data_IF_671332403801
#
_entry.id   IF_671332403801
#
_cell.length_a   1.000
_cell.length_b   1.000
_cell.length_c   1.000
_cell.angle_alpha   90.00
_cell.angle_beta   90.00
_cell.angle_gamma   90.00
#
_symmetry.space_group_name_H-M   'P 1'
#
loop_
_entity.id
_entity.type
_entity.pdbx_description
1 polymer ?
#
# COMPACT_ATOMS: atom_id res chain seq x y z
N UNK A 1 32.64 7.22 3.00
CA UNK A 1 31.95 8.59 3.34
C UNK A 1 30.33 8.06 4.79
N UNK A 2 30.88 6.42 5.62
CA UNK A 2 29.96 5.71 6.46
C UNK A 2 29.36 6.55 7.94
N UNK A 3 30.23 7.42 7.98
CA UNK A 3 30.90 7.75 9.59
C UNK A 3 29.75 9.09 10.23
N UNK A 4 28.59 9.53 9.32
CA UNK A 4 28.26 10.86 9.87
C UNK A 4 26.78 10.66 9.95
N UNK A 5 25.86 9.34 9.43
CA UNK A 5 24.48 9.35 8.98
C UNK A 5 23.77 8.27 10.07
N UNK A 6 25.00 7.56 10.78
CA UNK A 6 24.42 6.44 11.36
C UNK A 6 23.50 6.52 12.47
N UNK A 7 23.40 7.51 13.07
CA UNK A 7 22.41 7.99 13.87
C UNK A 7 21.27 8.51 13.61
N UNK A 8 21.04 9.02 12.53
CA UNK A 8 19.77 9.34 11.53
C UNK A 8 19.31 8.13 11.20
N UNK A 9 19.88 7.65 10.62
CA UNK A 9 19.55 5.71 10.15
C UNK A 9 18.84 5.40 11.22
N UNK A 10 19.62 5.54 12.52
CA UNK A 10 18.82 4.35 13.83
C UNK A 10 17.81 5.17 14.10
N UNK A 11 17.98 6.61 13.99
CA UNK A 11 16.50 7.46 14.43
C UNK A 11 15.07 7.02 13.91
N UNK A 12 15.69 7.18 12.56
CA UNK A 12 14.53 6.98 11.58
C UNK A 12 14.03 5.59 11.33
N UNK A 13 15.02 4.49 11.48
CA UNK A 13 14.51 2.99 11.43
C UNK A 13 13.53 3.08 12.68
N UNK A 14 14.14 3.35 14.05
CA UNK A 14 13.32 3.04 15.44
C UNK A 14 12.32 3.98 15.08
N UNK A 15 11.75 5.19 14.45
CA UNK A 15 10.61 5.77 13.99
C UNK A 15 9.90 5.13 13.40
N UNK A 16 9.92 4.46 12.09
CA UNK A 16 9.38 3.55 11.21
C UNK A 16 9.18 2.61 11.75
N UNK A 17 10.03 1.55 12.75
CA UNK A 17 9.66 0.32 13.12
C UNK A 17 8.60 0.40 14.22
N UNK A 18 8.43 1.90 15.09
CA UNK A 18 7.87 2.33 16.25
C UNK A 18 5.91 2.53 15.29
N UNK A 19 6.06 3.65 14.28
CA UNK A 19 4.96 3.86 12.91
C UNK A 19 4.76 2.08 12.71
N UNK A 20 5.51 1.59 12.39
CA UNK A 20 4.78 0.35 11.84
C UNK A 20 3.95 -0.54 12.73
N UNK A 21 4.18 -0.70 13.96
CA UNK A 21 3.75 -1.25 14.89
C UNK A 21 2.20 -0.58 15.57
N UNK A 22 2.05 0.54 15.16
CA UNK A 22 0.68 1.55 15.45
C UNK A 22 0.08 1.46 14.14
N UNK A 23 1.00 1.55 13.22
CA UNK A 23 -0.46 1.16 11.83
C UNK A 23 -0.89 -0.13 11.34
N UNK A 24 0.20 -1.62 12.21
CA UNK A 24 -0.53 -2.11 12.22
C UNK A 24 -2.12 -2.73 13.04
N UNK A 25 -2.24 -2.03 14.02
CA UNK A 25 -2.93 -2.13 14.84
C UNK A 25 -4.14 -1.49 14.57
N UNK A 26 -3.98 -0.24 13.69
CA UNK A 26 -4.95 0.64 13.25
C UNK A 26 -5.81 0.18 12.21
N UNK A 27 -4.69 -1.49 10.89
CA UNK A 27 -5.05 -1.40 9.77
C UNK A 27 -5.92 -2.71 10.65
N UNK A 28 -5.71 -3.38 11.40
CA UNK A 28 -6.42 -5.02 12.04
C UNK A 28 -7.67 -4.04 12.47
N UNK A 29 -7.80 -3.04 13.10
CA UNK A 29 -8.53 -2.44 13.14
C UNK A 29 -9.48 -1.94 12.38
N UNK A 30 -9.16 -1.21 11.49
CA UNK A 30 -9.85 -0.83 10.30
C UNK A 30 -10.66 -2.01 9.22
N UNK A 31 -9.92 -3.49 9.30
CA UNK A 31 -9.85 -4.58 8.72
C UNK A 31 -11.00 -5.21 9.46
N UNK A 32 -11.44 -5.10 10.68
CA UNK A 32 -12.46 -5.78 11.20
C UNK A 32 -13.48 -5.35 11.44
N UNK A 33 -13.62 -3.88 11.07
CA UNK A 33 -14.57 -3.16 10.84
C UNK A 33 -15.68 -3.27 9.38
N UNK A 34 -15.19 -4.37 8.50
CA UNK A 34 -16.00 -4.58 7.09
C UNK A 34 -15.09 -3.77 5.96
N UNK A 35 -13.94 -2.96 5.99
CA UNK A 35 -13.68 -1.76 5.13
C UNK A 35 -12.87 -2.71 3.89
N UNK A 36 -12.80 -4.22 4.08
CA UNK A 36 -11.46 -4.61 3.13
C UNK A 36 -11.89 -4.71 1.95
N UNK A 37 -12.97 -4.11 1.12
CA UNK A 37 -13.22 -4.82 -0.10
C UNK A 37 -12.43 -2.90 -1.35
N UNK A 38 -12.42 -2.22 -0.26
CA UNK A 38 -12.14 -0.93 -1.17
C UNK A 38 -11.13 -0.05 -0.63
N UNK A 39 -10.46 0.02 0.54
CA UNK A 39 -9.81 0.66 1.21
C UNK A 39 -8.12 0.20 1.28
N UNK A 40 -7.84 -1.33 1.09
CA UNK A 40 -6.39 -1.98 1.16
C UNK A 40 -5.32 -1.13 0.17
N UNK A 41 -5.91 -0.76 -0.71
CA UNK A 41 -4.95 0.18 -1.40
C UNK A 41 -4.33 1.46 -1.25
N UNK A 42 -5.31 1.73 -0.62
CA UNK A 42 -4.96 3.09 0.15
C UNK A 42 -4.15 2.97 1.38
N UNK A 43 -4.24 1.93 2.46
CA UNK A 43 -3.56 1.84 3.15
C UNK A 43 -2.16 1.55 2.59
N UNK A 44 -1.78 0.90 1.77
CA UNK A 44 -0.54 0.15 1.36
C UNK A 44 -0.37 1.56 0.50
N UNK A 45 -0.62 2.89 0.36
CA UNK A 45 -0.28 3.65 -0.57
C UNK A 45 0.42 4.57 0.61
N UNK A 46 -0.54 4.66 1.50
CA UNK A 46 0.15 5.56 2.51
C UNK A 46 0.73 4.89 3.62
N UNK A 47 0.79 3.85 3.89
CA UNK A 47 2.26 3.06 4.76
C UNK A 47 3.49 3.12 3.81
N UNK A 48 3.64 3.19 2.40
CA UNK A 48 4.86 3.12 1.83
C UNK A 48 5.64 4.62 1.38
N UNK A 49 4.76 5.84 1.63
CA UNK A 49 4.60 6.87 1.43
C UNK A 49 5.43 7.25 2.28
N UNK A 50 5.12 7.34 3.89
CA UNK A 50 5.86 7.29 4.91
C UNK A 50 7.05 6.76 5.10
N UNK A 51 7.36 5.76 4.66
CA UNK A 51 8.11 4.50 4.65
C UNK A 51 9.66 5.31 3.34
N UNK A 52 8.57 5.78 2.47
CA UNK A 52 9.92 7.14 1.47
C UNK A 52 10.18 7.72 2.26
N UNK A 53 8.87 8.70 3.22
CA UNK A 53 9.59 10.12 3.53
C UNK A 53 10.48 9.73 5.18
N UNK A 54 10.82 8.60 5.54
CA UNK A 54 12.37 8.44 5.81
C UNK A 54 13.25 7.94 4.98
N UNK A 55 12.86 7.60 4.25
CA UNK A 55 13.95 6.96 3.69
C UNK A 55 14.37 8.54 2.78
N UNK A 56 13.81 9.45 2.66
CA UNK A 56 13.63 10.96 1.85
C UNK A 56 14.52 11.87 2.69
N UNK A 57 14.59 11.49 4.20
CA UNK A 57 15.31 12.25 5.16
C UNK A 57 16.61 11.86 5.00
N UNK A 58 17.12 10.64 4.61
CA UNK A 58 18.71 10.14 4.54
C UNK A 58 18.75 10.64 3.12
N UNK A 59 18.43 10.22 2.16
CA UNK A 59 18.55 10.31 0.96
C UNK A 59 17.35 10.62 0.30
N UNK A 60 17.12 11.39 -0.69
CA UNK A 60 15.95 12.07 -1.63
C UNK A 60 15.78 11.38 -2.51
N UNK A 61 17.32 10.67 -3.34
CA UNK A 61 17.42 10.31 -4.92
C UNK A 61 17.23 8.83 -4.86
N UNK A 62 17.32 8.15 -3.66
CA UNK A 62 16.57 6.81 -2.96
C UNK A 62 15.35 6.85 -3.02
N UNK A 63 14.85 7.47 -2.61
CA UNK A 63 13.57 8.01 -2.24
C UNK A 63 12.73 7.84 -3.36
N UNK A 64 13.11 9.05 -4.20
CA UNK A 64 12.61 9.07 -5.63
C UNK A 64 12.74 7.99 -6.40
N UNK A 65 13.77 7.22 -6.71
CA UNK A 65 13.54 5.86 -7.19
C UNK A 65 12.80 4.78 -6.60
N UNK A 66 13.18 4.80 -5.43
CA UNK A 66 11.65 3.69 -4.62
C UNK A 66 10.53 4.10 -4.63
N UNK A 67 10.11 5.49 -4.78
CA UNK A 67 8.66 5.86 -5.72
C UNK A 67 8.26 5.21 -6.77
N UNK A 68 9.24 5.89 -7.61
CA UNK A 68 9.10 5.02 -9.27
C UNK A 68 8.93 4.02 -9.53
N UNK A 69 9.69 3.01 -8.34
CA UNK A 69 9.93 1.58 -8.87
C UNK A 69 8.29 0.70 -8.36
N UNK A 70 7.80 1.49 -7.12
CA UNK A 70 6.82 1.28 -6.46
C UNK A 70 5.67 1.32 -7.19
N UNK A 71 5.39 2.57 -8.05
CA UNK A 71 4.38 3.02 -8.88
C UNK A 71 4.54 2.05 -10.23
N UNK A 72 5.67 1.74 -10.60
CA UNK A 72 5.83 1.23 -12.17
C UNK A 72 5.23 -0.66 -11.70
N UNK A 73 5.28 -0.80 -10.15
CA UNK A 73 5.15 -2.34 -9.85
C UNK A 73 3.45 -2.32 -9.42
N UNK A 74 3.48 -1.15 -8.53
CA UNK A 74 2.05 -0.77 -8.09
C UNK A 74 0.53 -0.83 -9.10
N UNK A 75 1.29 -0.04 -10.58
CA UNK A 75 0.20 -0.01 -11.69
C UNK A 75 0.10 -1.19 -11.99
N UNK A 76 0.83 -2.62 -12.29
CA UNK A 76 0.07 -3.73 -12.97
C UNK A 76 -1.01 -3.99 -11.91
N UNK A 77 -0.74 -4.30 -10.36
CA UNK A 77 -1.34 -5.00 -9.39
C UNK A 77 -2.72 -4.43 -9.50
N UNK A 78 -2.74 -2.91 -9.18
CA UNK A 78 -4.44 -2.02 -9.38
C UNK A 78 -5.01 -2.70 -10.87
N UNK A 79 -4.29 -2.92 -11.77
CA UNK A 79 -5.00 -2.87 -13.19
C UNK A 79 -5.35 -4.01 -12.90
N UNK A 80 -4.84 -5.19 -12.45
CA UNK A 80 -5.00 -6.19 -12.62
C UNK A 80 -6.50 -7.18 -11.63
N UNK A 81 -6.35 -6.13 -10.51
CA UNK A 81 -7.29 -5.84 -9.56
C UNK A 81 -8.76 -5.71 -10.15
N UNK A 82 -8.30 -4.28 -10.84
CA UNK A 82 -9.72 -3.75 -11.79
C UNK A 82 -10.36 -4.62 -12.79
N UNK A 83 -9.29 -5.22 -13.57
CA UNK A 83 -9.78 -6.42 -14.64
C UNK A 83 -10.99 -7.32 -14.33
N UNK A 84 -9.94 -7.74 -12.68
CA UNK A 84 -10.58 -9.15 -12.44
C UNK A 84 -11.89 -8.31 -11.73
N UNK A 85 -11.98 -7.32 -10.83
CA UNK A 85 -13.71 -6.92 -10.49
C UNK A 85 -14.65 -6.55 -11.59
N UNK A 86 -14.09 -6.50 -12.75
CA UNK A 86 -15.19 -6.17 -13.92
C UNK A 86 -15.92 -7.26 -14.57
N UNK A 87 -14.83 -8.03 -14.47
CA UNK A 87 -14.98 -9.36 -14.72
C UNK A 87 -15.80 -10.36 -14.17
N UNK A 88 -15.69 -10.00 -13.15
CA UNK A 88 -16.36 -10.96 -12.25
C UNK A 88 -18.16 -10.47 -12.22
N UNK A 89 -18.15 -8.44 -11.93
CA UNK A 89 -19.52 -8.22 -12.60
C UNK A 89 -20.15 -8.94 -13.61
N UNK A 90 -19.23 -8.72 -14.85
CA UNK A 90 -19.98 -9.38 -15.99
C UNK A 90 -20.28 -10.57 -15.91
N UNK A 91 -19.86 -11.77 -15.19
CA UNK A 91 -20.35 -12.83 -14.98
C UNK A 91 -21.55 -13.03 -13.54
N UNK A 92 -21.41 -12.60 -13.31
CA UNK A 92 -22.37 -12.27 -11.88
C UNK A 92 -23.73 -11.89 -12.74
N UNK A 93 -23.96 -11.34 -13.58
CA UNK A 93 -25.53 -10.52 -14.10
C UNK A 93 -25.75 -11.09 -15.41
N UNK A 94 -25.38 -12.82 -15.49
CA UNK A 94 -25.17 -13.41 -16.73
C UNK A 94 -26.47 -14.69 -16.06
N UNK A 95 -26.57 -14.69 -14.70
CA UNK A 95 -27.51 -15.56 -13.79
C UNK A 95 -28.75 -15.12 -13.89
N UNK A 96 -28.76 -13.97 -13.50
CA UNK A 96 -29.87 -13.17 -13.23
C UNK A 96 -31.32 -13.33 -14.08
N UNK A 97 -30.66 -13.90 -15.57
CA UNK A 97 -32.16 -13.18 -16.56
C UNK A 97 -32.75 -14.34 -17.19
N UNK A 98 -32.17 -16.16 -16.23
CA UNK A 98 -32.76 -17.11 -16.74
C UNK A 98 -33.50 -17.65 -15.64
N UNK A 99 -33.95 -16.47 -14.81
CA UNK A 99 -35.56 -17.12 -13.52
C UNK A 99 -36.74 -16.93 -13.63
N UNK A 100 -37.26 -16.31 -14.91
CA UNK A 100 -37.94 -15.32 -15.38
C UNK A 100 -38.77 -16.02 -16.69
N UNK A 101 -38.46 -17.52 -17.26
CA UNK A 101 -39.42 -18.03 -18.14
C UNK A 101 -39.41 -19.14 -17.42
#
# INVERSE_FOLDING_TARGET
>A
MIGRNSGTILVVFGTLFLFGFFYDRVVTWLERNGYDEGYTALLVVFGSLITLGGVAVIDWRAAALGLGAFAASGFWMVLGSWWRHVQRRRRGQGSQRGEIE
#
